data_IF_320264717392
#
_entry.id   IF_320264717392
#
_cell.length_a   1.000
_cell.length_b   1.000
_cell.length_c   1.000
_cell.angle_alpha   90.00
_cell.angle_beta   90.00
_cell.angle_gamma   90.00
#
_symmetry.space_group_name_H-M   'P 1'
#
loop_
_entity.id
_entity.type
_entity.pdbx_description
1 polymer ?
#
# COMPACT_ATOMS: atom_id res chain seq x y z
N UNK A 1 -31.66 -16.77 7.54
CA UNK A 1 -30.22 -16.90 6.72
C UNK A 1 -29.78 -15.51 7.70
N UNK A 2 -28.37 -15.50 7.76
CA UNK A 2 -27.36 -14.17 7.75
C UNK A 2 -27.47 -13.21 6.53
N UNK A 3 -27.62 -12.49 6.53
CA UNK A 3 -27.32 -11.47 5.82
C UNK A 3 -25.84 -10.68 6.06
N UNK A 4 -25.06 -10.48 5.19
CA UNK A 4 -24.08 -9.85 4.92
C UNK A 4 -23.51 -8.56 4.26
N UNK A 5 -23.46 -7.40 4.67
CA UNK A 5 -23.49 -5.95 3.31
C UNK A 5 -21.65 -6.05 3.45
N UNK A 6 -20.89 -5.68 2.24
CA UNK A 6 -20.23 -5.45 2.26
C UNK A 6 -19.88 -4.33 1.20
N UNK A 7 -19.44 -3.00 2.14
CA UNK A 7 -19.54 -1.39 1.27
C UNK A 7 -17.89 -1.28 0.78
N UNK A 8 -17.81 -1.24 -0.92
CA UNK A 8 -16.45 -1.08 -1.10
C UNK A 8 -16.06 -2.47 -1.82
N UNK A 9 -16.02 -2.46 -3.08
CA UNK A 9 -15.41 -3.18 -3.88
C UNK A 9 -13.67 -3.59 -4.60
N UNK A 10 -12.84 -2.89 -3.06
CA UNK A 10 -11.35 -2.92 -3.44
C UNK A 10 -10.96 -3.83 -2.79
N UNK A 11 -9.56 -4.28 -2.79
CA UNK A 11 -9.04 -5.56 -2.40
C UNK A 11 -9.58 -5.80 -1.07
N UNK A 12 -9.85 -5.39 0.05
CA UNK A 12 -9.88 -5.37 1.57
C UNK A 12 -11.10 -5.80 1.43
N UNK A 13 -12.63 -5.18 0.88
CA UNK A 13 -13.45 -5.98 0.64
C UNK A 13 -13.97 -7.01 0.17
N UNK A 14 -12.76 -7.14 -1.29
CA UNK A 14 -13.46 -8.85 -1.66
C UNK A 14 -12.48 -9.39 -1.49
N UNK A 15 -11.56 -9.06 -0.21
CA UNK A 15 -10.77 -10.22 0.20
C UNK A 15 -12.06 -10.25 1.71
N UNK A 16 -12.73 -9.29 2.28
CA UNK A 16 -13.86 -9.85 3.11
C UNK A 16 -14.63 -10.66 1.99
N UNK A 17 -15.13 -10.31 1.95
CA UNK A 17 -16.62 -11.37 0.91
C UNK A 17 -15.68 -12.46 0.54
N UNK A 18 -14.59 -13.15 0.15
CA UNK A 18 -13.80 -14.16 -0.27
C UNK A 18 -14.03 -15.01 1.13
N UNK A 19 -13.52 -14.09 2.29
CA UNK A 19 -13.44 -15.23 3.93
C UNK A 19 -14.56 -15.21 4.43
N UNK A 20 -15.61 -14.37 4.33
CA UNK A 20 -16.93 -14.27 4.64
C UNK A 20 -17.34 -15.47 3.91
N UNK A 21 -17.75 -16.04 2.81
CA UNK A 21 -18.19 -17.21 1.86
C UNK A 21 -17.15 -18.43 2.49
N UNK A 22 -16.05 -18.11 2.76
CA UNK A 22 -15.49 -19.54 2.71
C UNK A 22 -15.73 -19.84 4.67
N UNK A 23 -15.81 -18.88 5.06
CA UNK A 23 -16.17 -18.96 6.73
C UNK A 23 -17.63 -19.27 7.13
N UNK A 24 -18.96 -19.29 5.90
CA UNK A 24 -19.99 -19.00 6.34
C UNK A 24 -20.71 -19.51 4.54
N UNK A 25 -20.63 -20.59 4.39
CA UNK A 25 -20.77 -20.63 2.77
C UNK A 25 -22.31 -20.61 2.44
N UNK A 26 -23.03 -20.70 3.57
CA UNK A 26 -24.78 -20.45 3.50
C UNK A 26 -25.22 -19.01 3.78
N UNK A 27 -24.65 -18.10 4.10
CA UNK A 27 -24.70 -16.51 4.91
C UNK A 27 -25.42 -16.08 3.29
N UNK A 28 -25.81 -15.06 3.41
CA UNK A 28 -26.32 -14.00 2.18
C UNK A 28 -25.15 -13.62 2.39
N UNK A 29 -24.57 -12.95 1.09
CA UNK A 29 -23.48 -11.98 1.05
C UNK A 29 -23.91 -11.08 0.06
N UNK A 30 -23.89 -9.69 -0.03
CA UNK A 30 -23.70 -8.95 -0.88
C UNK A 30 -22.83 -7.93 -0.93
N UNK A 31 -22.13 -7.39 -2.12
CA UNK A 31 -20.87 -6.54 -1.91
C UNK A 31 -21.29 -5.73 -2.95
N UNK A 32 -21.25 -4.16 -2.58
CA UNK A 32 -21.59 -3.48 -3.41
C UNK A 32 -20.53 -1.76 -3.61
N UNK A 33 -20.32 -1.86 -5.21
CA UNK A 33 -19.71 -0.68 -5.17
C UNK A 33 -19.98 0.59 -5.86
N UNK A 34 -19.07 1.37 -5.80
CA UNK A 34 -19.69 3.08 -6.40
C UNK A 34 -19.27 2.86 -7.77
N UNK A 35 -18.27 2.50 -8.22
CA UNK A 35 -17.68 2.26 -9.24
C UNK A 35 -17.87 1.79 -10.37
N UNK A 36 -18.25 1.67 -11.78
CA UNK A 36 -18.36 0.53 -12.64
C UNK A 36 -17.07 -0.79 -13.29
N UNK A 37 -15.89 -0.84 -11.89
CA UNK A 37 -15.09 -1.96 -12.16
C UNK A 37 -14.43 -1.95 -9.99
N UNK A 38 -14.78 -3.25 -10.05
CA UNK A 38 -13.63 -4.00 -9.03
C UNK A 38 -12.26 -3.77 -9.26
N UNK A 39 -11.91 -4.13 -7.78
CA UNK A 39 -10.11 -3.42 -7.66
C UNK A 39 -10.22 -2.53 -6.35
N UNK A 40 -10.98 -1.19 -6.83
CA UNK A 40 -10.42 0.45 -6.05
C UNK A 40 -8.91 0.54 -6.79
N UNK A 41 -7.80 0.53 -6.30
CA UNK A 41 -6.62 1.08 -6.94
C UNK A 41 -6.28 0.09 -7.37
N UNK A 42 -6.05 -1.64 -7.13
CA UNK A 42 -5.92 -2.48 -8.01
C UNK A 42 -6.48 -2.26 -9.62
N UNK A 43 -5.68 -1.75 -10.40
CA UNK A 43 -6.16 -1.58 -12.12
C UNK A 43 -4.99 -2.43 -13.04
N UNK A 44 -5.11 -2.72 -13.66
CA UNK A 44 -4.43 -3.08 -14.76
C UNK A 44 -4.58 -3.22 -16.64
N UNK A 45 -4.19 -2.42 -17.07
CA UNK A 45 -4.24 -2.26 -18.48
C UNK A 45 -3.71 -3.20 -19.02
N UNK A 46 -4.10 -4.11 -20.41
CA UNK A 46 -3.41 -4.67 -20.78
C UNK A 46 -3.82 -4.16 -22.47
N UNK A 47 -2.61 -3.76 -23.38
CA UNK A 47 -2.88 -3.18 -24.03
C UNK A 47 -1.69 -4.10 -25.37
N UNK A 48 -2.71 -4.62 -26.15
CA UNK A 48 -2.61 -5.24 -27.27
C UNK A 48 -1.11 -4.81 -27.91
N UNK A 49 0.12 -4.90 -28.21
CA UNK A 49 1.04 -3.92 -29.20
C UNK A 49 1.77 -4.64 -30.21
N UNK A 50 1.70 -5.20 -31.03
CA UNK A 50 2.83 -5.43 -31.91
C UNK A 50 2.73 -7.14 -32.24
N UNK A 51 3.88 -7.98 -31.70
CA UNK A 51 3.44 -9.34 -30.89
C UNK A 51 3.47 -9.66 -29.85
N UNK A 52 2.79 -8.87 -28.84
CA UNK A 52 2.78 -9.26 -27.28
C UNK A 52 1.68 -8.11 -26.90
N UNK A 53 2.15 -7.58 -25.62
CA UNK A 53 1.13 -7.26 -24.99
C UNK A 53 1.79 -5.71 -23.60
N UNK A 54 1.71 -4.57 -23.85
CA UNK A 54 1.81 -4.34 -22.44
C UNK A 54 1.01 -4.40 -21.19
N UNK A 55 1.83 -4.57 -20.19
CA UNK A 55 1.45 -4.57 -18.73
C UNK A 55 1.03 -3.65 -18.04
N UNK A 56 0.39 -2.71 -17.50
CA UNK A 56 0.64 -1.49 -17.36
C UNK A 56 -0.38 -0.84 -15.53
N UNK A 57 -0.12 -1.52 -14.99
CA UNK A 57 -0.65 -1.28 -13.74
C UNK A 57 -0.78 0.13 -13.39
N UNK A 58 -2.04 0.99 -12.84
CA UNK A 58 -2.29 2.18 -12.45
C UNK A 58 -1.94 2.48 -11.47
N UNK A 59 -2.26 1.53 -10.32
CA UNK A 59 -2.19 1.56 -8.76
C UNK A 59 -0.93 1.04 -8.24
N UNK A 60 -1.18 0.13 -7.35
CA UNK A 60 0.05 -0.49 -6.78
C UNK A 60 0.64 -1.22 -8.22
N UNK A 61 2.00 -2.04 -7.90
CA UNK A 61 2.61 -2.86 -9.52
C UNK A 61 2.76 -3.78 -8.63
N UNK A 62 3.44 -4.25 -7.48
CA UNK A 62 3.71 -5.38 -6.72
C UNK A 62 2.65 -5.46 -5.40
N UNK A 63 2.90 -6.62 -4.59
CA UNK A 63 2.72 -6.48 -3.19
C UNK A 63 4.69 -7.52 -2.95
N UNK A 64 4.42 -7.29 -1.32
CA UNK A 64 5.46 -7.99 -0.37
C UNK A 64 4.95 -9.24 -0.44
N UNK A 65 5.95 -10.29 -0.45
CA UNK A 65 6.11 -11.61 0.35
C UNK A 65 6.10 -11.86 1.18
N UNK A 66 6.87 -11.08 1.87
CA UNK A 66 7.53 -11.00 3.10
C UNK A 66 6.20 -11.03 4.01
N UNK A 67 5.16 -10.65 4.13
CA UNK A 67 3.68 -10.56 4.55
C UNK A 67 2.71 -12.07 3.82
N UNK A 68 2.61 -13.00 4.59
CA UNK A 68 2.07 -13.91 4.25
C UNK A 68 0.73 -14.11 3.27
N UNK A 69 -0.13 -13.41 4.26
CA UNK A 69 -2.05 -13.10 3.19
C UNK A 69 -1.74 -12.93 2.16
N UNK A 70 -1.02 -12.31 1.30
CA UNK A 70 -0.77 -11.63 -0.13
C UNK A 70 -0.97 -13.15 -1.01
N UNK A 71 0.29 -14.23 -0.65
CA UNK A 71 0.79 -15.14 -1.08
C UNK A 71 0.00 -16.02 -1.21
N UNK A 72 -0.79 -16.10 0.57
CA UNK A 72 -1.74 -17.30 0.91
C UNK A 72 -2.92 -17.29 0.00
N UNK A 73 -3.56 -16.23 -0.11
CA UNK A 73 -5.12 -15.95 -0.73
C UNK A 73 -4.57 -16.59 -2.21
N UNK A 74 -3.61 -15.67 -3.08
CA UNK A 74 -2.98 -16.02 -4.43
C UNK A 74 -2.62 -17.71 -4.16
N UNK A 75 -1.63 -18.33 -3.74
CA UNK A 75 -2.02 -20.09 -3.34
C UNK A 75 -3.84 -20.28 -3.46
N UNK A 76 -4.80 -19.91 -2.54
CA UNK A 76 -5.75 -20.66 -2.51
C UNK A 76 -6.58 -20.24 -3.62
N UNK A 77 -6.42 -18.98 -4.28
CA UNK A 77 -7.60 -18.56 -5.35
C UNK A 77 -6.64 -19.60 -6.95
N UNK A 78 -5.93 -20.73 -6.99
CA UNK A 78 -4.83 -21.31 -8.00
C UNK A 78 -4.06 -20.16 -8.80
N UNK A 79 -3.56 -19.14 -8.27
CA UNK A 79 -2.55 -18.19 -8.80
C UNK A 79 -1.12 -18.58 -8.05
N UNK A 80 -0.73 -19.74 -7.52
CA UNK A 80 0.42 -19.49 -6.84
C UNK A 80 1.54 -19.78 -7.55
N UNK A 81 1.16 -20.43 -8.91
CA UNK A 81 2.32 -20.93 -9.86
C UNK A 81 2.64 -19.30 -10.66
N UNK A 82 1.87 -18.57 -10.58
CA UNK A 82 1.13 -17.18 -12.01
C UNK A 82 2.46 -16.03 -10.79
N UNK A 83 2.86 -16.63 -10.01
CA UNK A 83 3.44 -15.28 -9.31
C UNK A 83 4.83 -14.93 -9.90
N UNK A 84 5.19 -13.54 -10.24
CA UNK A 84 6.56 -13.46 -10.63
C UNK A 84 7.61 -12.67 -9.68
N UNK A 85 8.70 -13.08 -9.37
CA UNK A 85 9.16 -11.87 -8.77
C UNK A 85 10.00 -10.81 -9.37
N UNK A 86 10.31 -9.88 -9.05
CA UNK A 86 11.18 -8.63 -9.86
C UNK A 86 12.55 -9.72 -10.82
N UNK A 87 13.55 -9.28 -11.85
CA UNK A 87 14.44 -9.66 -12.46
C UNK A 87 15.24 -10.00 -11.66
N UNK A 88 16.14 -10.84 -11.29
CA UNK A 88 17.41 -11.24 -10.69
C UNK A 88 18.71 -10.95 -11.79
N UNK A 89 18.68 -10.85 -12.98
CA UNK A 89 19.64 -10.22 -13.00
C UNK A 89 19.51 -8.49 -13.11
N UNK A 90 18.74 -7.70 -12.61
CA UNK A 90 18.95 -6.39 -12.33
C UNK A 90 18.61 -6.42 -10.81
N UNK A 91 19.00 -5.18 -10.21
CA UNK A 91 19.81 -4.69 -8.74
C UNK A 91 19.52 -3.45 -8.36
N UNK A 92 19.89 -2.50 -9.28
CA UNK A 92 20.28 -1.26 -9.46
C UNK A 92 18.73 -0.45 -8.68
N UNK A 93 18.93 0.02 -7.77
CA UNK A 93 17.94 1.19 -7.86
C UNK A 93 18.85 2.43 -7.55
N UNK A 94 18.32 4.09 -7.84
CA UNK A 94 18.87 4.92 -7.91
C UNK A 94 18.41 6.42 -7.09
N UNK A 95 18.96 6.84 -6.58
CA UNK A 95 18.15 8.15 -5.67
C UNK A 95 18.93 9.19 -6.93
N UNK A 96 17.85 10.14 -6.90
CA UNK A 96 18.42 11.47 -7.65
C UNK A 96 19.00 12.41 -6.31
N UNK A 97 20.15 13.01 -6.81
CA UNK A 97 21.18 13.44 -5.80
C UNK A 97 21.77 14.59 -6.92
N UNK A 98 21.28 16.03 -6.82
CA UNK A 98 22.32 17.07 -7.20
C UNK A 98 22.20 17.35 -8.80
N UNK A 99 20.70 16.09 -9.29
CA UNK A 99 20.36 16.52 -10.65
C UNK A 99 20.98 14.97 -11.38
N UNK A 100 21.82 14.09 -10.31
CA UNK A 100 22.04 13.28 -11.08
C UNK A 100 21.90 11.74 -10.01
N UNK A 101 21.53 10.61 -11.15
CA UNK A 101 21.73 9.73 -10.58
C UNK A 101 22.69 8.83 -9.72
N UNK A 102 22.65 8.93 -8.28
CA UNK A 102 23.37 8.34 -7.70
C UNK A 102 22.66 6.82 -7.11
N UNK A 103 23.79 5.58 -7.41
CA UNK A 103 23.31 4.12 -6.92
C UNK A 103 23.08 4.42 -5.59
N UNK A 104 22.29 3.32 -5.32
CA UNK A 104 21.49 2.97 -3.71
C UNK A 104 22.67 2.06 -3.14
N UNK A 105 23.10 2.65 -2.00
CA UNK A 105 23.90 2.00 -1.77
C UNK A 105 24.01 0.37 -1.35
N UNK A 106 24.60 -0.51 -1.58
CA UNK A 106 24.53 -2.38 -1.12
C UNK A 106 24.45 -2.25 0.63
N UNK A 107 23.31 -2.99 0.58
CA UNK A 107 23.48 -3.88 2.22
C UNK A 107 22.25 -2.81 2.82
N UNK A 108 21.68 -1.60 2.71
CA UNK A 108 20.03 -1.81 2.80
C UNK A 108 19.30 -2.77 3.11
N UNK A 109 19.40 -3.07 4.93
CA UNK A 109 18.17 -3.92 5.15
C UNK A 109 17.12 -3.15 5.75
N UNK A 110 15.83 -3.43 5.40
CA UNK A 110 14.84 -2.53 6.24
C UNK A 110 14.91 -1.23 6.08
N UNK A 111 15.28 -0.27 5.11
CA UNK A 111 16.14 1.12 4.89
C UNK A 111 16.63 1.58 5.82
N UNK A 112 17.70 0.52 6.76
CA UNK A 112 18.86 0.96 7.60
C UNK A 112 20.03 0.39 6.62
N UNK A 113 21.67 1.22 6.61
CA UNK A 113 22.57 1.03 6.14
C UNK A 113 23.31 -0.38 6.86
N UNK A 114 23.71 -1.75 6.38
CA UNK A 114 24.20 -2.32 7.06
C UNK A 114 25.78 -2.37 6.86
N UNK A 115 26.10 -2.44 5.28
CA UNK A 115 27.33 -2.39 5.25
C UNK A 115 27.92 -1.09 4.64
N UNK A 116 29.21 -0.73 5.84
CA UNK A 116 29.80 0.50 6.31
C UNK A 116 30.37 0.87 4.98
N UNK A 117 31.23 0.04 4.27
CA UNK A 117 32.23 -0.10 2.99
C UNK A 117 31.57 0.95 1.92
N UNK A 118 30.09 0.15 1.69
CA UNK A 118 29.29 0.84 0.98
C UNK A 118 28.43 2.25 1.07
N UNK A 119 28.04 2.51 2.25
CA UNK A 119 28.10 4.12 2.94
C UNK A 119 29.48 4.70 2.58
N UNK A 120 30.46 4.38 2.80
CA UNK A 120 31.78 5.14 2.81
C UNK A 120 31.81 5.47 1.18
N UNK A 121 31.92 4.51 0.27
CA UNK A 121 31.72 5.08 -1.09
C UNK A 121 30.62 5.77 -1.41
N UNK A 122 29.54 5.47 -1.31
CA UNK A 122 28.62 6.68 -2.07
C UNK A 122 28.70 8.04 -1.50
N UNK A 123 28.19 8.84 -2.62
CA UNK A 123 27.85 10.45 -2.65
C UNK A 123 26.96 10.99 -2.35
N UNK A 124 26.01 10.03 -1.63
CA UNK A 124 24.48 10.58 -1.09
C UNK A 124 24.48 11.56 0.15
N UNK A 125 25.79 10.74 0.80
CA UNK A 125 26.10 11.62 2.51
C UNK A 125 27.36 11.86 2.80
N UNK A 126 27.43 13.08 3.01
CA UNK A 126 28.94 13.96 3.03
C UNK A 126 29.43 13.34 4.24
N UNK A 127 31.25 13.52 4.04
CA UNK A 127 31.83 12.66 5.12
C UNK A 127 31.74 12.59 6.43
N UNK A 128 31.09 14.38 7.27
CA UNK A 128 30.57 14.96 8.20
C UNK A 128 29.03 14.11 8.23
N UNK A 129 28.22 13.66 7.30
CA UNK A 129 27.24 12.84 8.03
C UNK A 129 27.58 11.34 7.99
N UNK A 130 28.10 11.01 7.24
CA UNK A 130 28.70 9.72 7.33
C UNK A 130 29.44 9.37 9.14
N UNK A 131 30.07 10.35 9.45
CA UNK A 131 30.73 10.25 10.94
C UNK A 131 29.44 10.35 11.81
N UNK A 132 28.64 10.95 11.75
CA UNK A 132 26.88 11.84 12.05
C UNK A 132 26.58 10.30 12.01
N UNK A 133 25.96 9.56 11.41
CA UNK A 133 25.92 8.08 11.08
C UNK A 133 26.39 7.41 12.10
N UNK A 134 27.68 7.10 12.07
CA UNK A 134 28.65 6.70 13.12
C UNK A 134 28.42 6.82 14.60
N UNK A 135 27.85 7.65 15.47
CA UNK A 135 27.16 8.02 16.69
C UNK A 135 26.13 7.10 17.28
N UNK A 136 25.57 6.70 15.70
CA UNK A 136 24.35 5.61 16.25
C UNK A 136 25.03 4.64 17.27
N UNK A 137 26.21 4.05 16.45
CA UNK A 137 26.90 2.78 17.69
C UNK A 137 26.99 3.17 19.34
N UNK A 138 27.08 4.57 19.29
CA UNK A 138 27.14 5.01 21.16
C UNK A 138 26.20 5.72 21.77
N UNK A 139 25.55 6.42 20.87
CA UNK A 139 24.30 7.14 21.23
C UNK A 139 23.68 6.29 22.11
N UNK A 140 23.10 6.31 23.49
CA UNK A 140 22.15 5.50 24.19
C UNK A 140 20.76 6.04 23.39
N UNK A 141 19.84 4.77 23.60
CA UNK A 141 18.83 4.63 23.41
C UNK A 141 17.79 5.47 24.41
N UNK A 142 16.80 6.05 23.47
CA UNK A 142 15.88 6.76 24.23
C UNK A 142 14.67 6.71 24.80
N UNK A 143 14.01 6.32 25.85
CA UNK A 143 12.78 5.95 26.17
C UNK A 143 12.20 7.58 26.26
N UNK A 144 11.27 7.36 24.77
CA UNK A 144 10.12 8.36 24.33
C UNK A 144 8.82 7.85 25.12
N UNK A 145 8.20 8.34 26.38
CA UNK A 145 7.02 8.01 26.43
C UNK A 145 5.89 9.01 25.07
N UNK A 146 5.41 7.62 24.28
CA UNK A 146 4.48 8.28 22.94
C UNK A 146 5.06 8.21 21.92
N UNK A 147 4.43 8.97 20.58
CA UNK A 147 4.66 8.79 19.55
C UNK A 147 5.71 9.68 19.20
N UNK A 148 6.74 9.22 18.09
CA UNK A 148 8.17 9.89 17.34
C UNK A 148 7.39 9.61 16.14
N UNK A 149 7.74 11.22 15.62
CA UNK A 149 7.73 10.77 13.75
C UNK A 149 8.96 10.19 13.28
N UNK A 150 8.74 9.04 12.37
CA UNK A 150 9.86 9.16 11.00
C UNK A 150 11.00 9.56 11.20
N UNK A 151 10.66 11.26 10.92
CA UNK A 151 11.98 12.04 10.38
C UNK A 151 12.61 12.72 11.56
N UNK A 152 12.21 12.58 13.00
CA UNK A 152 12.48 13.18 14.37
C UNK A 152 13.47 11.84 14.58
N UNK A 153 12.81 10.69 14.55
CA UNK A 153 13.54 9.33 15.20
C UNK A 153 15.16 9.57 14.16
N UNK A 154 14.68 8.86 12.83
CA UNK A 154 15.98 8.56 12.31
C UNK A 154 16.89 9.36 12.01
N UNK A 155 16.51 11.01 12.02
CA UNK A 155 17.62 12.19 12.31
C UNK A 155 18.17 11.95 13.75
N UNK A 156 17.33 11.80 14.89
CA UNK A 156 18.22 11.72 16.03
C UNK A 156 18.98 10.71 15.68
N UNK A 157 18.78 9.56 15.08
CA UNK A 157 19.70 8.38 15.02
C UNK A 157 21.01 8.55 14.06
N UNK A 158 20.64 8.51 12.87
CA UNK A 158 21.56 8.42 11.84
C UNK A 158 21.85 9.91 11.09
N UNK A 159 20.94 11.19 11.96
CA UNK A 159 21.46 12.59 11.11
C UNK A 159 20.71 12.79 10.48
N UNK A 160 20.06 13.93 10.19
CA UNK A 160 19.19 14.63 8.81
C UNK A 160 19.63 14.61 7.90
N UNK A 161 20.79 14.19 7.08
CA UNK A 161 21.51 14.34 5.99
C UNK A 161 21.32 12.82 5.19
N UNK A 162 21.65 11.71 5.98
CA UNK A 162 21.43 10.57 5.92
C UNK A 162 19.44 10.17 5.81
N UNK A 163 18.71 10.95 6.55
CA UNK A 163 17.40 11.21 7.05
C UNK A 163 16.89 11.22 5.63
N UNK A 164 17.20 12.50 4.61
CA UNK A 164 16.75 12.98 3.73
C UNK A 164 17.08 12.93 2.13
N UNK A 165 18.59 12.09 2.27
CA UNK A 165 19.05 11.50 1.11
C UNK A 165 19.02 10.13 1.00
N UNK A 166 18.58 9.28 1.78
CA UNK A 166 18.35 7.86 2.02
C UNK A 166 17.15 7.46 2.40
N UNK A 167 16.69 7.29 3.44
CA UNK A 167 15.56 6.85 3.80
C UNK A 167 14.31 8.09 3.57
N UNK A 168 14.29 9.12 3.86
CA UNK A 168 13.33 9.87 3.42
C UNK A 168 12.90 9.65 1.83
N UNK A 169 13.29 9.14 1.01
CA UNK A 169 12.83 9.09 -0.39
C UNK A 169 12.48 7.57 -0.25
N UNK A 170 12.97 6.63 -0.13
CA UNK A 170 12.65 5.11 -0.05
C UNK A 170 11.26 5.43 0.91
N UNK A 171 10.85 5.88 2.03
CA UNK A 171 9.79 5.90 2.87
C UNK A 171 8.71 6.85 1.77
N UNK A 172 9.27 7.53 1.73
CA UNK A 172 8.45 8.66 0.46
C UNK A 172 7.65 7.51 -0.73
N UNK A 173 8.44 6.52 -1.74
CA UNK A 173 7.82 5.82 -2.19
C UNK A 173 6.57 4.58 -2.32
N UNK A 174 7.06 4.77 -0.46
CA UNK A 174 5.84 3.50 0.36
C UNK A 174 4.47 4.59 0.14
N UNK A 175 4.90 5.53 1.35
CA UNK A 175 3.53 6.00 1.71
C UNK A 175 3.04 7.36 1.21
N UNK A 176 3.57 7.99 0.21
CA UNK A 176 3.79 9.11 -0.67
C UNK A 176 3.98 10.50 0.04
N UNK A 177 3.92 9.79 1.73
CA UNK A 177 3.69 11.40 2.95
C UNK A 177 5.08 12.11 3.26
N UNK A 178 4.78 12.69 4.75
CA UNK A 178 5.90 13.52 4.78
C UNK A 178 6.31 12.57 6.07
N UNK A 179 7.45 12.37 5.94
CA UNK A 179 8.35 11.13 7.24
C UNK A 179 8.39 12.22 8.74
N UNK A 180 8.38 13.54 8.34
CA UNK A 180 8.45 14.72 9.59
C UNK A 180 6.85 14.75 10.61
N UNK A 181 5.68 14.09 9.70
CA UNK A 181 4.61 14.20 10.13
C UNK A 181 4.52 12.69 10.43
N UNK A 182 4.91 11.59 9.57
CA UNK A 182 4.49 9.96 9.78
C UNK A 182 4.94 9.60 11.12
N UNK A 183 3.48 8.81 11.72
CA UNK A 183 3.82 8.01 13.02
C UNK A 183 4.82 6.96 12.45
N UNK A 184 6.05 7.02 13.60
CA UNK A 184 7.21 5.74 13.67
C UNK A 184 6.38 4.49 14.10
N UNK A 185 5.24 4.61 14.90
CA UNK A 185 4.95 3.36 15.70
C UNK A 185 4.05 2.89 14.93
N UNK A 186 3.13 3.53 14.11
CA UNK A 186 1.87 3.26 12.56
C UNK A 186 2.78 2.71 11.40
N UNK A 187 4.13 3.56 11.04
CA UNK A 187 4.89 2.93 9.76
C UNK A 187 5.46 2.07 9.75
N UNK A 188 6.80 2.02 10.71
CA UNK A 188 7.87 1.44 10.67
C UNK A 188 8.06 1.04 12.32
N UNK A 189 7.49 0.56 13.30
CA UNK A 189 7.53 0.22 14.67
C UNK A 189 8.72 -1.02 14.49
N UNK A 190 9.21 -1.28 13.85
CA UNK A 190 10.73 -2.62 14.00
C UNK A 190 11.32 -1.68 13.83
N UNK A 191 11.88 -0.46 13.71
CA UNK A 191 12.82 0.67 13.87
C UNK A 191 12.87 1.11 15.39
N UNK A 192 12.02 0.99 16.37
CA UNK A 192 12.09 1.25 17.19
C UNK A 192 12.43 -0.02 18.34
N UNK A 193 11.91 -0.91 18.10
CA UNK A 193 12.22 -2.65 18.25
C UNK A 193 14.04 -2.70 18.20
N UNK A 194 14.51 -1.90 16.98
CA UNK A 194 15.66 -2.26 17.00
C UNK A 194 16.64 -1.39 17.51
N UNK A 195 15.73 -0.55 18.09
CA UNK A 195 16.74 0.90 19.33
C UNK A 195 16.54 0.42 20.82
N UNK A 196 15.44 0.12 21.11
CA UNK A 196 15.37 -0.77 22.37
C UNK A 196 16.21 -2.00 22.75
N UNK A 197 16.32 -3.20 21.96
CA UNK A 197 16.65 -4.08 21.91
C UNK A 197 18.30 -4.44 21.71
N UNK A 198 18.71 -3.26 20.90
CA UNK A 198 20.02 -3.51 20.50
C UNK A 198 20.89 -2.07 21.03
N UNK A 199 19.98 -1.01 21.30
CA UNK A 199 20.74 0.07 21.75
C UNK A 199 21.19 1.21 20.65
N UNK A 200 20.67 1.00 19.14
CA UNK A 200 21.62 1.08 17.99
C UNK A 200 20.95 0.60 16.43
N UNK A 201 20.18 1.36 15.41
CA UNK A 201 19.67 0.82 14.84
C UNK A 201 20.87 0.19 13.76
N UNK A 202 21.75 0.62 13.40
CA UNK A 202 23.00 -0.24 12.55
C UNK A 202 23.49 -1.34 13.59
N UNK A 203 23.51 -1.42 14.99
CA UNK A 203 24.10 -2.72 15.21
C UNK A 203 22.68 -3.82 15.43
N UNK A 204 21.23 -2.96 15.19
CA UNK A 204 20.62 -3.84 15.02
C UNK A 204 19.98 -4.67 13.65
N UNK A 205 20.24 -3.97 12.86
CA UNK A 205 20.17 -4.57 11.78
C UNK A 205 21.44 -5.29 11.02
N UNK A 206 22.55 -5.20 11.51
CA UNK A 206 23.79 -6.03 10.77
C UNK A 206 23.35 -7.61 11.96
N UNK A 207 22.75 -7.82 13.12
CA UNK A 207 22.54 -8.44 13.27
C UNK A 207 21.31 -9.81 13.01
N UNK A 208 20.45 -8.50 12.58
CA UNK A 208 18.99 -9.34 11.82
C UNK A 208 19.54 -10.06 10.45
N UNK A 209 20.90 -9.16 9.74
CA UNK A 209 21.72 -9.46 8.77
C UNK A 209 22.41 -11.11 8.95
N UNK A 210 22.94 -11.10 10.10
CA UNK A 210 23.80 -12.03 10.02
C UNK A 210 22.40 -13.51 10.76
N UNK A 211 21.54 -13.62 10.75
CA UNK A 211 20.86 -14.36 11.60
C UNK A 211 19.72 -14.69 10.02
N UNK A 212 19.61 -13.78 8.90
CA UNK A 212 19.20 -14.21 8.18
C UNK A 212 20.48 -15.04 7.19
N UNK A 213 21.22 -14.41 7.08
CA UNK A 213 22.10 -14.89 5.96
C UNK A 213 22.51 -16.50 7.22
N UNK A 214 21.91 -17.20 7.64
CA UNK A 214 22.24 -18.46 8.24
C UNK A 214 20.69 -19.62 8.05
N UNK A 215 20.29 -18.67 7.42
CA UNK A 215 18.62 -19.28 6.50
C UNK A 215 18.30 -19.05 5.26
N UNK A 216 19.73 -18.86 4.22
CA UNK A 216 19.03 -18.65 2.79
C UNK A 216 19.07 -20.37 2.36
N UNK A 217 17.50 -20.15 2.48
CA UNK A 217 16.70 -21.05 1.89
C UNK A 217 17.10 -21.02 0.32
N UNK A 218 17.90 -22.24 -0.35
CA UNK A 218 18.38 -22.61 -1.45
C UNK A 218 16.94 -21.66 -2.83
N UNK A 219 16.75 -20.86 -3.30
CA UNK A 219 16.06 -20.23 -4.02
C UNK A 219 15.02 -19.13 -3.01
N UNK A 220 15.87 -18.06 -3.35
CA UNK A 220 15.49 -16.46 -3.26
C UNK A 220 14.42 -15.95 -3.84
N UNK A 221 12.96 -16.30 -3.40
CA UNK A 221 12.00 -15.76 -3.72
C UNK A 221 12.25 -14.31 -3.68
N UNK A 222 11.63 -13.43 -4.81
CA UNK A 222 12.07 -12.16 -5.05
C UNK A 222 10.73 -11.26 -3.69
N UNK A 223 11.57 -10.06 -2.86
CA UNK A 223 10.70 -9.86 -1.62
C UNK A 223 9.23 -9.03 -2.50
N UNK A 224 9.15 -8.81 -3.46
CA UNK A 224 8.07 -8.20 -4.68
C UNK A 224 7.37 -9.42 -5.70
N UNK A 225 6.32 -9.33 -5.20
CA UNK A 225 5.70 -10.56 -5.99
C UNK A 225 4.80 -9.76 -6.66
N UNK A 226 4.10 -10.02 -8.20
CA UNK A 226 3.17 -9.81 -9.09
C UNK A 226 2.36 -10.72 -9.88
N UNK A 227 1.34 -11.16 -10.33
CA UNK A 227 0.76 -11.95 -11.15
C UNK A 227 1.24 -11.51 -12.67
N UNK A 228 1.35 -13.06 -13.56
CA UNK A 228 1.49 -12.74 -14.58
C UNK A 228 0.93 -12.03 -15.65
N UNK A 229 -0.22 -11.33 -15.40
CA UNK A 229 -0.87 -10.51 -16.37
C UNK A 229 -1.31 -9.54 -15.28
N UNK A 230 -0.34 -8.99 -14.65
CA UNK A 230 -1.00 -7.83 -13.31
C UNK A 230 -2.03 -8.29 -12.36
N UNK A 231 -1.61 -7.51 -11.72
CA UNK A 231 -2.61 -7.15 -9.89
C UNK A 231 -3.74 -7.71 -9.87
N UNK A 232 -4.52 -6.99 -11.34
CA UNK A 232 -5.75 -7.30 -11.70
C UNK A 232 -6.52 -8.65 -11.58
N UNK A 233 -5.01 -9.73 -11.86
CA UNK A 233 -5.56 -10.98 -11.87
C UNK A 233 -6.15 -11.75 -10.76
N UNK A 234 -5.86 -10.91 -9.44
CA UNK A 234 -6.12 -11.07 -8.42
C UNK A 234 -7.89 -10.99 -7.90
N UNK A 235 -7.83 -9.83 -8.41
CA UNK A 235 -9.55 -9.27 -8.46
C UNK A 235 -10.32 -10.17 -9.23
N UNK A 236 -10.14 -10.49 -10.28
CA UNK A 236 -10.44 -11.38 -11.35
C UNK A 236 -10.91 -12.82 -10.92
N UNK A 237 -9.85 -13.44 -10.08
CA UNK A 237 -10.23 -14.70 -9.18
C UNK A 237 -11.08 -14.75 -7.88
N UNK A 238 -11.11 -13.75 -7.44
CA UNK A 238 -12.35 -13.75 -6.24
C UNK A 238 -13.19 -13.02 -6.74
N UNK A 239 -13.62 -12.62 -7.83
CA UNK A 239 -14.51 -12.21 -8.61
C UNK A 239 -15.35 -13.34 -8.49
N UNK A 240 -14.29 -14.10 -9.63
CA UNK A 240 -15.31 -15.62 -10.33
C UNK A 240 -15.79 -16.70 -8.79
N UNK A 241 -14.84 -16.55 -7.92
CA UNK A 241 -15.04 -17.21 -6.55
C UNK A 241 -16.50 -17.11 -6.45
N UNK A 242 -16.19 -15.65 -6.06
CA UNK A 242 -17.62 -14.91 -5.47
C UNK A 242 -18.41 -15.36 -5.80
N UNK A 243 -18.82 -14.99 -7.64
CA UNK A 243 -19.96 -15.61 -8.19
C UNK A 243 -20.18 -17.04 -8.32
N UNK A 244 -19.18 -18.15 -8.28
CA UNK A 244 -19.29 -19.20 -8.28
C UNK A 244 -20.46 -19.70 -6.82
N UNK A 245 -19.98 -18.98 -5.80
CA UNK A 245 -20.44 -19.33 -4.62
C UNK A 245 -21.66 -18.31 -4.32
N UNK A 246 -22.35 -17.93 -5.40
CA UNK A 246 -23.66 -17.00 -5.24
C UNK A 246 -23.75 -15.60 -4.10
N UNK A 247 -22.55 -15.37 -4.32
CA UNK A 247 -22.40 -13.85 -3.57
C UNK A 247 -23.27 -12.76 -4.67
N UNK A 248 -24.24 -11.48 -4.06
CA UNK A 248 -24.67 -10.76 -5.11
C UNK A 248 -23.75 -9.91 -5.31
N UNK A 249 -22.86 -9.26 -6.10
CA UNK A 249 -22.33 -8.48 -6.84
C UNK A 249 -22.63 -7.29 -7.51
N UNK A 250 -22.59 -5.71 -7.01
CA UNK A 250 -23.47 -4.86 -7.40
C UNK A 250 -22.37 -3.57 -7.59
N UNK A 251 -22.19 -3.18 -9.01
CA UNK A 251 -21.21 -1.98 -9.31
C UNK A 251 -21.82 -0.93 -9.38
N UNK A 252 -21.67 0.07 -9.66
CA UNK A 252 -22.34 1.38 -9.63
C UNK A 252 -23.68 1.53 -8.64
N UNK A 253 -22.79 1.22 -8.21
CA UNK A 253 -24.22 0.88 -6.32
C UNK A 253 -23.74 1.60 -5.22
N UNK A 254 -23.71 2.79 -4.85
CA UNK A 254 -23.13 3.83 -4.10
C UNK A 254 -24.07 3.59 -3.12
N UNK A 255 -23.44 3.52 -1.72
CA UNK A 255 -23.85 3.60 -0.12
C UNK A 255 -24.54 4.78 -0.20
N UNK A 256 -25.40 5.28 0.74
CA UNK A 256 -25.32 7.22 1.18
C UNK A 256 -25.25 7.26 2.56
N UNK A 257 -26.04 6.51 3.38
CA UNK A 257 -26.10 6.35 5.04
C UNK A 257 -26.23 4.34 5.20
N UNK A 258 -25.59 4.43 6.49
CA UNK A 258 -25.62 3.55 7.27
C UNK A 258 -26.31 3.76 9.08
N UNK A 259 -27.61 2.75 9.29
CA UNK A 259 -28.22 3.24 10.53
C UNK A 259 -28.17 1.99 10.66
N UNK A 260 -29.21 1.36 12.30
CA UNK A 260 -28.86 0.49 12.69
C UNK A 260 -30.18 0.76 13.52
N UNK A 261 -31.35 -0.17 13.55
CA UNK A 261 -32.37 0.00 14.56
C UNK A 261 -32.97 -1.72 14.64
N UNK A 262 -33.00 -1.93 16.20
CA UNK A 262 -33.46 -3.00 16.75
C UNK A 262 -32.22 -4.39 16.10
N UNK A 263 -31.29 -3.67 16.42
CA UNK A 263 -30.10 -4.81 16.16
C UNK A 263 -29.77 -5.18 15.01
N UNK A 264 -30.27 -4.79 14.02
CA UNK A 264 -30.29 -4.89 12.47
C UNK A 264 -29.80 -3.79 11.51
N UNK A 265 -28.54 -3.64 10.96
CA UNK A 265 -28.36 -2.50 9.93
C UNK A 265 -29.38 -2.25 8.79
N UNK A 266 -29.03 -0.83 8.21
CA UNK A 266 -29.88 -0.61 6.86
C UNK A 266 -28.46 -0.13 6.21
N UNK A 267 -28.64 -0.31 5.01
CA UNK A 267 -27.27 0.69 3.69
C UNK A 267 -28.10 1.36 3.02
N UNK A 268 -28.24 2.23 3.43
CA UNK A 268 -29.32 2.94 2.28
C UNK A 268 -28.46 3.77 0.95
N UNK A 269 -28.99 3.21 -0.25
CA UNK A 269 -28.52 3.60 -1.04
C UNK A 269 -28.84 4.89 -2.26
N UNK A 270 -28.06 4.97 -2.83
CA UNK A 270 -28.25 6.78 -3.67
C UNK A 270 -29.54 6.86 -4.19
N UNK A 271 -29.88 5.38 -4.90
CA UNK A 271 -30.86 5.06 -5.73
C UNK A 271 -32.30 4.91 -4.67
N UNK A 272 -32.24 5.42 -3.36
CA UNK A 272 -33.46 4.78 -2.64
C UNK A 272 -33.45 3.74 -2.13
N UNK A 273 -33.17 2.30 -2.42
CA UNK A 273 -33.30 1.37 -1.99
C UNK A 273 -32.20 1.13 -0.81
N UNK A 274 -32.95 0.30 0.01
CA UNK A 274 -32.54 -0.06 1.39
C UNK A 274 -32.30 -1.56 1.88
N UNK A 275 -30.85 -2.26 1.96
CA UNK A 275 -30.50 -3.45 2.27
C UNK A 275 -30.41 -3.55 3.62
N UNK A 276 -31.48 -4.29 4.11
CA UNK A 276 -31.32 -4.80 5.37
C UNK A 276 -30.07 -5.97 6.09
N UNK A 277 -29.19 -5.17 6.43
CA UNK A 277 -28.12 -6.48 6.82
C UNK A 277 -28.12 -7.32 8.62
N UNK A 278 -27.67 -7.66 8.70
CA UNK A 278 -27.39 -8.54 10.28
C UNK A 278 -25.98 -8.11 10.23
N UNK A 279 -24.97 -7.93 9.36
CA UNK A 279 -23.70 -7.33 9.44
C UNK A 279 -23.41 -6.72 8.70
N UNK A 280 -22.47 -5.46 8.71
CA UNK A 280 -21.88 -4.50 8.14
C UNK A 280 -20.46 -4.42 7.70
N UNK A 281 -19.82 -4.84 6.63
CA UNK A 281 -18.42 -4.49 6.91
C UNK A 281 -17.78 -3.33 5.62
N UNK A 282 -17.41 -2.24 6.69
CA UNK A 282 -16.95 -0.78 5.18
C UNK A 282 -15.89 -1.01 5.47
N UNK A 283 -15.78 -1.56 3.72
CA UNK A 283 -14.19 -1.16 3.17
C UNK A 283 -13.87 0.07 1.90
N UNK A 284 -14.36 1.34 2.94
CA UNK A 284 -14.20 2.37 1.79
C UNK A 284 -12.97 2.98 2.44
N UNK A 285 -12.72 4.06 1.96
CA UNK A 285 -11.50 5.06 2.45
C UNK A 285 -12.08 6.06 3.96
N UNK A 286 -11.53 5.98 5.27
CA UNK A 286 -11.86 5.88 5.85
C UNK A 286 -12.57 7.30 6.29
N UNK A 287 -12.68 7.97 5.91
CA UNK A 287 -13.74 9.51 5.19
C UNK A 287 -14.43 9.30 4.59
N UNK A 288 -14.68 8.40 3.48
CA UNK A 288 -16.22 7.63 3.11
C UNK A 288 -16.81 6.94 3.88
N UNK A 289 -16.54 5.87 5.10
CA UNK A 289 -17.05 5.52 5.78
C UNK A 289 -17.44 6.24 7.15
N UNK A 290 -16.55 7.56 7.55
CA UNK A 290 -17.04 8.36 8.73
C UNK A 290 -18.20 9.07 7.91
N UNK A 291 -18.20 9.34 6.80
CA UNK A 291 -19.39 9.86 5.74
C UNK A 291 -20.35 9.00 6.10
N UNK A 292 -20.84 7.62 5.76
CA UNK A 292 -21.77 7.23 5.81
C UNK A 292 -22.28 6.63 7.76
N UNK A 293 -21.61 6.75 8.25
CA UNK A 293 -21.93 6.23 9.64
C UNK A 293 -22.41 8.07 10.50
N UNK A 294 -22.48 9.08 9.89
CA UNK A 294 -22.36 10.86 10.26
C UNK A 294 -23.32 10.80 11.33
N UNK A 295 -24.64 10.12 10.79
CA UNK A 295 -25.88 10.04 11.16
C UNK A 295 -26.40 8.98 12.52
N UNK A 296 -25.33 8.25 12.47
CA UNK A 296 -25.00 6.98 13.18
C UNK A 296 -24.87 6.83 14.62
N UNK A 297 -23.36 7.27 14.25
CA UNK A 297 -22.24 7.97 15.47
C UNK A 297 -21.21 8.83 15.10
N UNK A 298 -21.94 9.89 15.37
CA UNK A 298 -21.09 10.78 15.45
C UNK A 298 -19.78 11.79 15.33
N UNK A 299 -19.35 10.42 16.76
CA UNK A 299 -18.16 10.23 17.10
C UNK A 299 -17.16 9.60 16.58
N UNK A 300 -17.55 8.19 15.95
CA UNK A 300 -16.59 7.15 15.25
C UNK A 300 -16.36 8.19 14.17
N UNK A 301 -17.60 8.61 13.55
CA UNK A 301 -17.49 9.44 12.32
C UNK A 301 -16.33 10.34 11.84
N UNK A 302 -16.42 11.21 12.94
CA UNK A 302 -15.21 12.00 13.05
C UNK A 302 -13.87 12.04 13.34
N UNK A 303 -13.71 10.55 14.12
CA UNK A 303 -12.31 9.87 14.09
C UNK A 303 -12.02 9.32 12.91
N UNK A 304 -12.89 8.76 11.95
CA UNK A 304 -12.26 8.17 10.72
C UNK A 304 -12.35 9.48 9.58
N UNK A 305 -13.04 10.80 9.26
CA UNK A 305 -12.92 11.63 8.88
C UNK A 305 -11.55 12.42 8.97
N UNK A 306 -10.85 12.27 10.88
CA UNK A 306 -9.44 12.68 10.93
C UNK A 306 -8.37 12.48 10.12
N UNK A 307 -8.32 10.99 9.65
CA UNK A 307 -7.27 10.11 9.34
C UNK A 307 -7.13 11.09 7.87
N UNK A 308 -6.00 11.82 7.84
CA UNK A 308 -5.95 12.26 5.93
C UNK A 308 -5.54 11.63 5.29
N UNK A 309 -5.58 12.00 3.98
CA UNK A 309 -4.97 11.62 2.62
C UNK A 309 -4.11 12.25 1.85
N UNK A 310 -3.21 11.92 0.84
CA UNK A 310 -2.72 12.29 0.21
C UNK A 310 -3.14 11.95 -1.49
N UNK A 311 -3.21 12.86 -2.32
CA UNK A 311 -3.69 12.36 -3.72
C UNK A 311 -2.09 11.89 -4.24
N UNK A 312 -2.40 11.13 -5.22
CA UNK A 312 -1.52 11.17 -6.35
C UNK A 312 -1.44 10.44 -7.62
N UNK A 313 -0.45 10.24 -8.36
CA UNK A 313 -1.09 10.20 -10.20
C UNK A 313 0.31 9.37 -10.49
N UNK A 314 -0.05 8.32 -11.35
CA UNK A 314 0.89 7.50 -12.36
C UNK A 314 1.39 7.72 -13.49
N UNK A 315 2.06 7.76 -14.21
CA UNK A 315 1.95 8.38 -15.55
C UNK A 315 2.95 6.74 -16.17
N UNK A 316 2.14 5.83 -17.02
CA UNK A 316 3.35 5.13 -17.30
C UNK A 316 3.40 5.18 -19.15
N UNK A 317 4.28 5.27 -19.53
CA UNK A 317 5.11 5.31 -20.92
C UNK A 317 5.84 4.35 -21.52
N UNK A 318 5.46 4.04 -23.04
CA UNK A 318 6.46 3.29 -23.61
C UNK A 318 7.02 3.92 -25.11
N UNK A 319 8.30 3.21 -24.49
CA UNK A 319 9.37 3.43 -25.89
C UNK A 319 9.81 2.46 -26.73
N UNK A 320 9.91 2.54 -27.89
CA UNK A 320 11.41 1.48 -28.40
C UNK A 320 12.70 1.59 -28.07
N UNK A 321 13.36 0.51 -27.02
CA UNK A 321 14.54 0.61 -26.30
C UNK A 321 15.81 1.45 -27.25
N UNK A 322 15.48 1.13 -28.48
CA UNK A 322 16.61 2.34 -29.87
C UNK A 322 16.55 3.45 -29.50
N UNK A 323 15.62 3.73 -28.91
CA UNK A 323 14.96 5.62 -29.00
C UNK A 323 15.49 5.79 -27.45
N UNK A 324 16.02 4.88 -26.66
CA UNK A 324 16.26 5.47 -25.33
C UNK A 324 17.95 6.04 -25.62
N UNK A 325 18.10 7.10 -25.17
CA UNK A 325 19.87 7.70 -25.31
C UNK A 325 20.61 6.36 -24.37
N UNK A 326 20.18 5.65 -23.47
CA UNK A 326 20.83 4.72 -22.76
C UNK A 326 20.05 3.31 -22.00
N UNK A 327 20.59 2.23 -21.48
CA UNK A 327 20.02 1.10 -21.10
C UNK A 327 19.18 1.67 -20.05
N UNK A 328 18.75 0.84 -19.64
CA UNK A 328 17.80 1.15 -17.97
C UNK A 328 18.64 -0.23 -17.48
N UNK A 329 19.65 -0.12 -16.31
CA UNK A 329 20.24 -1.35 -15.89
C UNK A 329 19.61 -1.56 -14.63
N UNK A 330 18.11 -0.62 -14.27
CA UNK A 330 18.24 -1.36 -12.96
C UNK A 330 16.26 -1.74 -12.78
N UNK A 331 16.01 -1.05 -11.32
CA UNK A 331 14.50 -1.19 -11.38
C UNK A 331 13.80 0.47 -11.50
N UNK A 332 15.20 1.37 -11.35
CA UNK A 332 14.30 2.79 -11.42
C UNK A 332 14.92 3.59 -10.37
N UNK A 333 14.19 4.65 -10.34
CA UNK A 333 14.67 5.83 -8.73
C UNK A 333 13.99 6.44 -8.03
N UNK A 334 14.29 6.42 -7.13
CA UNK A 334 13.37 7.64 -6.10
C UNK A 334 13.94 9.22 -6.09
N UNK A 335 13.03 9.85 -6.01
CA UNK A 335 13.47 11.43 -5.35
C UNK A 335 13.47 12.06 -4.28
N UNK A 336 14.13 12.34 -3.85
CA UNK A 336 14.25 13.21 -2.32
C UNK A 336 13.46 14.34 -2.48
N UNK A 337 12.58 14.42 -1.40
CA UNK A 337 11.62 15.74 -1.20
C UNK A 337 12.64 17.11 -1.41
N UNK A 338 13.99 16.79 -1.21
CA UNK A 338 14.49 18.27 -0.93
C UNK A 338 15.46 18.41 -2.78
N UNK A 339 15.20 17.49 -3.26
CA UNK A 339 15.06 18.12 -4.97
C UNK A 339 14.41 18.60 -5.48
N UNK A 340 12.88 19.41 -4.49
CA UNK A 340 12.50 19.98 -5.35
C UNK A 340 11.25 19.67 -6.55
N UNK A 341 11.22 18.61 -6.60
CA UNK A 341 10.62 17.71 -7.71
C UNK A 341 9.15 17.46 -7.59
N UNK A 342 8.65 17.40 -8.54
CA UNK A 342 6.83 16.94 -8.78
C UNK A 342 6.97 15.46 -8.50
N UNK A 343 7.69 15.01 -9.59
CA UNK A 343 7.97 13.75 -9.33
C UNK A 343 8.47 13.18 -7.97
N UNK A 344 8.08 11.71 -7.73
CA UNK A 344 8.49 10.96 -6.24
C UNK A 344 9.74 9.84 -6.59
N UNK A 345 9.24 9.20 -7.97
CA UNK A 345 9.77 7.83 -8.11
C UNK A 345 9.33 7.89 -9.13
N UNK A 346 10.50 7.10 -10.26
CA UNK A 346 10.32 6.78 -11.45
C UNK A 346 10.84 5.21 -11.47
N UNK A 347 9.89 4.18 -12.14
CA UNK A 347 10.47 2.95 -12.05
C UNK A 347 10.43 2.55 -13.76
N UNK A 348 11.61 1.53 -13.92
CA UNK A 348 11.74 0.91 -15.15
C UNK A 348 10.91 -0.16 -15.33
N UNK A 349 9.95 0.06 -15.79
CA UNK A 349 9.03 -1.28 -15.39
C UNK A 349 9.28 -2.26 -15.97
N UNK A 350 9.76 -2.85 -17.28
CA UNK A 350 9.99 -3.54 -18.40
C UNK A 350 11.48 -4.22 -17.93
N UNK A 351 12.45 -3.57 -17.33
CA UNK A 351 13.18 -3.88 -16.78
C UNK A 351 13.38 -4.77 -14.88
N UNK A 352 12.41 -4.52 -14.51
CA UNK A 352 11.99 -4.81 -13.24
C UNK A 352 11.32 -5.91 -13.59
N UNK A 353 10.63 -6.00 -14.26
CA UNK A 353 9.47 -6.84 -14.78
C UNK A 353 9.28 -7.59 -16.24
N UNK A 354 10.56 -8.11 -16.95
CA UNK A 354 10.86 -8.50 -18.50
C UNK A 354 9.39 -8.43 -19.34
N UNK A 355 8.32 -9.61 -18.33
CA UNK A 355 6.95 -9.73 -19.32
C UNK A 355 6.07 -8.77 -19.36
N UNK A 356 6.59 -7.79 -18.22
CA UNK A 356 5.21 -6.23 -19.06
C UNK A 356 5.64 -5.89 -19.75
N UNK A 357 6.61 -5.71 -20.93
CA UNK A 357 6.61 -5.16 -21.88
C UNK A 357 7.11 -6.22 -23.31
N UNK A 358 6.48 -5.78 -24.47
CA UNK A 358 6.80 -6.94 -25.67
C UNK A 358 8.38 -6.93 -25.67
N UNK A 359 9.20 -7.68 -26.24
CA UNK A 359 10.83 -7.15 -26.78
C UNK A 359 10.87 -6.33 -27.68
N UNK A 360 12.19 -5.68 -27.23
CA UNK A 360 12.31 -4.60 -28.02
C UNK A 360 12.11 -3.00 -27.35
N UNK A 361 10.87 -3.14 -26.63
CA UNK A 361 10.16 -1.90 -26.04
C UNK A 361 10.67 -1.84 -24.42
N UNK A 362 10.17 -0.52 -24.30
CA UNK A 362 10.25 -0.33 -22.89
C UNK A 362 9.28 0.26 -22.27
N UNK A 363 8.90 -0.14 -21.08
CA UNK A 363 8.01 0.45 -20.11
C UNK A 363 8.43 1.04 -18.86
N UNK A 364 7.76 2.36 -18.59
CA UNK A 364 8.63 3.09 -18.03
C UNK A 364 7.24 4.06 -16.82
N UNK A 365 7.33 4.31 -16.06
CA UNK A 365 6.74 4.64 -14.96
C UNK A 365 6.92 5.29 -13.87
N UNK A 366 6.30 6.88 -13.87
CA UNK A 366 6.41 8.26 -13.27
C UNK A 366 5.49 8.13 -12.16
N UNK A 367 6.13 8.31 -10.93
CA UNK A 367 4.92 8.55 -9.71
C UNK A 367 5.20 10.25 -9.40
N UNK A 368 3.80 10.69 -9.28
CA UNK A 368 3.48 12.04 -9.10
C UNK A 368 3.15 12.16 -7.66
N UNK A 369 2.95 13.04 -6.81
CA UNK A 369 2.45 13.92 -5.91
C UNK A 369 2.88 12.77 -4.64
N UNK A 370 2.80 13.94 -3.59
CA UNK A 370 2.99 13.51 -1.85
C UNK A 370 2.54 14.48 -1.24
N UNK A 371 2.08 14.03 0.01
CA UNK A 371 1.35 14.93 1.02
C UNK A 371 2.24 16.07 1.14
N UNK A 372 1.58 17.02 0.86
CA UNK A 372 2.21 18.70 1.20
C UNK A 372 2.88 19.37 -0.20
N UNK A 373 2.28 18.69 -1.30
CA UNK A 373 2.97 18.77 -2.50
C UNK A 373 1.28 18.90 -3.48
N UNK A 374 1.59 20.25 -4.02
CA UNK A 374 0.09 20.29 -5.26
C UNK A 374 1.18 20.33 -6.48
N UNK A 375 -0.01 18.98 -6.93
CA UNK A 375 0.20 18.57 -8.23
C UNK A 375 -1.07 18.80 -9.18
N UNK A 376 -0.71 19.15 -10.55
CA UNK A 376 -1.70 19.01 -11.54
C UNK A 376 -2.81 17.98 -11.45
N UNK A 377 -4.23 17.77 -11.73
CA UNK A 377 -5.26 17.15 -11.93
C UNK A 377 -5.73 17.31 -13.35
N UNK A 378 -4.98 17.08 -14.21
CA UNK A 378 -5.49 16.83 -15.63
C UNK A 378 -4.19 16.15 -16.22
N UNK A 379 -4.95 15.22 -17.37
CA UNK A 379 -3.88 13.85 -17.83
C UNK A 379 -2.87 14.92 -18.70
N UNK A 380 -3.04 16.10 -19.36
CA UNK A 380 -1.74 16.51 -20.56
C UNK A 380 -1.00 17.00 -19.32
N UNK A 381 -1.22 17.80 -18.65
CA UNK A 381 -0.16 18.08 -17.29
C UNK A 381 0.81 17.49 -16.89
N UNK A 382 -0.29 16.47 -16.63
CA UNK A 382 0.46 15.30 -16.19
C UNK A 382 1.44 14.15 -17.00
N UNK A 383 1.14 13.89 -17.66
CA UNK A 383 1.75 13.47 -19.10
C UNK A 383 3.12 14.66 -19.31
N UNK A 384 3.08 15.82 -19.37
CA UNK A 384 4.16 16.55 -19.53
C UNK A 384 4.94 16.84 -18.60
N UNK A 385 4.41 16.61 -17.50
CA UNK A 385 5.48 16.60 -16.32
C UNK A 385 6.07 15.75 -16.51
N UNK A 386 5.60 14.07 -16.49
CA UNK A 386 6.50 13.27 -16.47
C UNK A 386 7.52 12.65 -17.42
N UNK A 387 6.80 13.44 -18.91
CA UNK A 387 7.92 13.56 -20.18
C UNK A 387 9.11 14.58 -19.61
N UNK A 388 9.09 15.68 -18.96
CA UNK A 388 9.61 16.69 -18.51
C UNK A 388 10.76 15.84 -17.59
N UNK A 389 10.35 15.50 -16.88
CA UNK A 389 11.23 14.71 -15.91
C UNK A 389 12.29 13.40 -16.62
N UNK A 390 11.47 12.76 -17.45
CA UNK A 390 12.22 11.62 -18.48
C UNK A 390 13.46 12.45 -19.15
N UNK A 391 13.45 13.54 -19.52
CA UNK A 391 14.16 14.35 -20.52
C UNK A 391 15.12 15.06 -19.25
N UNK A 392 15.05 15.46 -18.08
CA UNK A 392 15.87 15.98 -17.55
C UNK A 392 16.82 14.92 -16.71
N UNK A 393 16.15 13.40 -16.46
CA UNK A 393 16.85 12.44 -15.44
C UNK A 393 17.87 11.54 -16.29
N UNK A 394 16.85 11.26 -17.59
CA UNK A 394 17.07 10.20 -18.56
C UNK A 394 17.93 10.54 -19.44
N UNK A 395 18.01 11.41 -20.40
CA UNK A 395 17.70 12.24 -21.45
C UNK A 395 16.95 12.09 -22.79
N UNK A 396 15.98 11.07 -22.39
CA UNK A 396 14.48 11.00 -23.08
C UNK A 396 14.08 11.98 -23.67
N UNK A 397 13.98 12.18 -25.51
CA UNK A 397 13.52 13.15 -26.05
C UNK A 397 12.67 12.90 -26.62
N UNK A 398 12.55 11.23 -27.35
CA UNK A 398 11.53 10.94 -28.33
C UNK A 398 9.97 10.86 -27.60
N UNK A 399 9.08 10.90 -28.31
CA UNK A 399 7.80 10.77 -28.04
C UNK A 399 7.52 9.64 -27.46
N UNK A 400 6.58 9.23 -26.77
CA UNK A 400 5.99 7.79 -26.18
C UNK A 400 5.07 7.22 -27.39
N UNK A 401 5.33 6.11 -27.34
CA UNK A 401 4.76 5.53 -28.75
C UNK A 401 3.02 5.15 -27.62
N UNK A 402 3.10 4.91 -26.46
CA UNK A 402 1.63 5.19 -25.64
C UNK A 402 2.07 5.57 -24.48
N UNK A 403 0.81 5.87 -23.68
CA UNK A 403 0.84 6.52 -22.53
C UNK A 403 -0.44 5.88 -21.87
N UNK A 404 -0.13 6.28 -20.57
CA UNK A 404 -1.26 5.68 -19.74
C UNK A 404 -1.41 6.81 -18.35
N UNK A 405 -2.00 7.38 -17.55
CA UNK A 405 -2.34 8.33 -16.49
C UNK A 405 -3.72 7.57 -15.69
N UNK A 406 -3.11 7.88 -14.48
CA UNK A 406 -4.13 7.32 -13.66
C UNK A 406 -3.60 8.09 -12.47
N UNK A 407 -5.02 8.73 -12.02
CA UNK A 407 -5.13 9.45 -11.31
C UNK A 407 -5.80 9.11 -9.73
N UNK A 408 -5.45 9.33 -8.83
CA UNK A 408 -5.65 8.57 -7.48
C UNK A 408 -6.22 9.62 -6.04
N UNK A 409 -7.38 10.47 -6.48
CA UNK A 409 -7.65 11.71 -5.29
C UNK A 409 -7.87 10.93 -4.04
N UNK A 410 -7.05 11.49 -2.99
CA UNK A 410 -7.22 11.31 -1.45
C UNK A 410 -7.29 9.59 -1.62
N UNK A 411 -6.15 8.88 -1.84
CA UNK A 411 -6.04 8.08 -2.00
C UNK A 411 -5.60 6.97 -1.52
N UNK A 412 -4.09 7.70 -1.05
CA UNK A 412 -2.69 7.45 0.20
C UNK A 412 -3.12 8.09 1.74
N UNK A 413 -3.39 6.84 2.21
CA UNK A 413 -4.28 7.70 3.85
C UNK A 413 -2.20 7.62 4.69
N UNK A 414 -2.44 8.29 5.44
CA UNK A 414 -1.70 9.59 5.90
C UNK A 414 -1.00 8.91 7.63
N UNK A 415 -0.83 8.64 8.06
CA UNK A 415 -0.33 7.36 9.05
C UNK A 415 0.52 8.69 9.95
N UNK A 416 0.13 10.11 10.01
CA UNK A 416 0.44 10.83 10.73
C UNK A 416 0.69 10.36 12.83
N UNK A 417 1.48 11.56 13.23
CA UNK A 417 1.32 11.16 14.92
C UNK A 417 -0.17 11.67 14.94
N UNK A 418 -0.51 10.48 16.15
CA UNK A 418 -1.76 10.67 17.02
C UNK A 418 -2.63 9.32 15.85
N UNK A 419 -1.98 9.10 15.26
CA UNK A 419 -2.96 8.07 14.25
C UNK A 419 -3.31 6.59 14.89
N UNK A 420 -1.85 6.16 15.90
CA UNK A 420 -2.85 5.46 17.26
C UNK A 420 -3.92 5.47 17.72
N UNK A 421 -3.77 6.82 18.29
CA UNK A 421 -5.01 7.19 19.44
C UNK A 421 -5.93 7.37 18.59
N UNK A 422 -6.44 7.73 17.11
CA UNK A 422 -7.29 7.70 16.67
C UNK A 422 -8.23 6.13 16.19
N UNK A 423 -7.22 5.19 16.30
CA UNK A 423 -7.51 3.57 15.94
C UNK A 423 -7.76 3.24 17.41
N UNK A 424 -7.01 3.55 18.52
CA UNK A 424 -7.87 3.08 19.53
C UNK A 424 -9.36 3.67 19.75
N UNK A 425 -9.51 5.25 19.57
CA UNK A 425 -10.85 5.72 19.73
C UNK A 425 -11.86 4.45 18.43
N UNK A 426 -11.58 4.79 18.05
CA UNK A 426 -12.14 3.88 16.60
C UNK A 426 -12.91 2.25 17.12
N UNK A 427 -11.58 1.53 17.80
CA UNK A 427 -11.76 0.39 18.00
C UNK A 427 -12.77 0.19 19.25
N UNK A 428 -13.00 1.48 20.02
CA UNK A 428 -13.65 1.69 21.63
C UNK A 428 -15.11 1.98 20.88
N UNK A 429 -15.31 2.79 19.51
CA UNK A 429 -16.66 2.72 19.34
C UNK A 429 -17.21 1.65 18.67
N UNK A 430 -16.49 1.28 17.74
CA UNK A 430 -16.87 -0.22 17.17
C UNK A 430 -17.04 -1.34 18.21
N UNK A 431 -16.72 -1.42 19.07
CA UNK A 431 -17.08 -2.72 20.18
C UNK A 431 -18.53 -2.13 20.79
N UNK A 432 -19.35 -0.52 20.86
CA UNK A 432 -20.44 -0.33 20.96
C UNK A 432 -21.57 -0.92 20.18
N UNK A 433 -20.79 -1.47 18.73
CA UNK A 433 -21.50 -1.55 17.30
C UNK A 433 -20.90 -2.91 16.97
N UNK A 434 -21.97 -4.40 17.92
CA UNK A 434 -21.67 -5.23 17.23
C UNK A 434 -22.38 -5.32 16.30
N UNK A 435 -21.59 -6.60 15.13
CA UNK A 435 -22.04 -6.77 13.65
C UNK A 435 -21.27 -5.49 13.11
N UNK A 436 -20.55 -4.29 12.68
CA UNK A 436 -19.96 -3.73 12.29
C UNK A 436 -18.64 -3.36 12.30
N UNK A 437 -17.86 -3.56 11.40
CA UNK A 437 -16.53 -3.88 11.00
C UNK A 437 -15.85 -2.63 9.94
N UNK A 438 -14.67 -2.73 10.44
CA UNK A 438 -14.11 -1.76 8.69
C UNK A 438 -12.81 -2.71 8.41
N UNK A 439 -12.67 -2.28 7.35
CA UNK A 439 -11.46 -3.06 6.31
C UNK A 439 -10.37 -2.06 5.30
N UNK A 440 -9.47 -1.86 5.56
CA UNK A 440 -8.75 -1.29 4.49
C UNK A 440 -7.45 -0.81 4.56
N UNK A 441 -6.79 -0.22 3.94
CA UNK A 441 -5.56 0.66 4.04
C UNK A 441 -5.44 1.90 5.26
N UNK A 442 -6.83 2.45 5.17
CA UNK A 442 -7.25 3.57 5.87
C UNK A 442 -6.38 3.23 7.81
N UNK A 443 -6.08 2.05 8.12
CA UNK A 443 -6.04 1.71 9.35
C UNK A 443 -4.92 1.22 9.65
N UNK A 444 -4.55 -0.48 9.66
CA UNK A 444 -3.20 -1.01 9.78
C UNK A 444 -2.54 -1.35 9.01
N UNK A 445 -2.02 -0.76 8.16
CA UNK A 445 -1.24 -1.30 6.96
C UNK A 445 -1.78 -0.71 5.38
N UNK A 446 -0.89 -0.09 4.88
CA UNK A 446 -1.37 0.43 3.59
C UNK A 446 -1.27 -0.72 2.15
N UNK A 447 -0.30 -1.98 2.23
CA UNK A 447 0.17 -2.89 1.45
C UNK A 447 -1.06 -3.84 1.43
N UNK A 448 -1.09 -4.31 -0.24
CA UNK A 448 -2.05 -5.15 -0.84
C UNK A 448 -2.58 -6.72 0.68
N UNK A 449 -1.30 -6.74 0.74
CA UNK A 449 -1.00 -8.08 2.17
C UNK A 449 -1.65 -7.67 3.04
N UNK A 450 -1.44 -6.48 3.54
CA UNK A 450 -2.37 -5.83 4.96
C UNK A 450 -3.56 -5.71 5.11
N UNK A 451 -4.42 -5.13 3.19
CA UNK A 451 -5.53 -5.19 3.02
C UNK A 451 -6.24 -6.41 3.16
N UNK A 452 -5.62 -7.28 2.57
CA UNK A 452 -6.25 -9.16 2.67
C UNK A 452 -6.74 -9.10 3.85
N UNK A 453 -5.53 -9.60 4.35
CA UNK A 453 -5.86 -9.67 6.07
C UNK A 453 -6.64 -8.40 6.95
N UNK A 454 -7.00 -7.09 6.90
CA UNK A 454 -7.58 -6.13 7.09
C UNK A 454 -9.35 -6.57 6.92
N UNK A 455 -9.52 -7.22 5.87
CA UNK A 455 -10.61 -7.91 5.35
C UNK A 455 -10.97 -8.95 5.86
N UNK A 456 -9.90 -9.96 6.11
CA UNK A 456 -9.77 -11.51 7.21
C UNK A 456 -10.48 -10.96 8.41
N UNK A 457 -9.95 -10.01 9.06
CA UNK A 457 -9.89 -9.86 10.63
C UNK A 457 -11.42 -9.30 10.80
N UNK A 458 -11.57 -8.12 10.05
CA UNK A 458 -13.28 -7.88 9.57
C UNK A 458 -14.44 -8.75 9.71
N UNK A 459 -13.86 -10.29 9.00
CA UNK A 459 -14.78 -10.98 8.93
C UNK A 459 -15.03 -11.68 10.00
N UNK A 460 -13.99 -12.17 11.22
CA UNK A 460 -13.92 -12.64 12.22
C UNK A 460 -14.35 -11.56 13.60
N UNK A 461 -14.07 -10.73 13.33
CA UNK A 461 -14.51 -9.93 14.53
C UNK A 461 -16.44 -9.84 14.04
N UNK A 462 -17.07 -9.50 13.29
CA UNK A 462 -18.53 -9.92 12.66
C UNK A 462 -18.99 -10.92 13.33
N UNK A 463 -18.47 -12.38 12.93
CA UNK A 463 -18.49 -13.65 13.47
C UNK A 463 -18.68 -14.16 15.07
N UNK A 464 -17.21 -13.35 15.99
CA UNK A 464 -17.24 -13.59 16.79
C UNK A 464 -18.32 -12.55 17.88
N UNK A 465 -19.02 -11.61 17.49
CA UNK A 465 -19.40 -10.95 17.91
C UNK A 465 -21.05 -11.99 18.25
N UNK A 466 -21.48 -12.06 16.88
CA UNK A 466 -22.78 -13.45 16.75
C UNK A 466 -22.58 -14.48 18.06
N UNK A 467 -21.43 -15.07 17.56
CA UNK A 467 -21.53 -16.46 19.01
C UNK A 467 -22.12 -15.69 20.33
N UNK A 468 -21.46 -14.53 20.39
CA UNK A 468 -21.63 -13.93 22.23
C UNK A 468 -23.23 -13.90 22.22
N UNK A 469 -23.66 -13.07 21.11
CA UNK A 469 -25.18 -12.86 21.25
C UNK A 469 -26.18 -14.07 21.16
N UNK A 470 -26.07 -15.38 20.44
CA UNK A 470 -26.60 -16.25 20.29
C UNK A 470 -26.03 -16.97 21.09
N UNK A 471 -25.12 -17.50 22.29
CA UNK A 471 -24.93 -17.70 23.71
C UNK A 471 -25.81 -17.51 24.66
N UNK A 472 -26.19 -15.87 24.49
CA UNK A 472 -26.71 -15.20 25.42
C UNK A 472 -28.01 -14.92 25.41
N UNK A 473 -28.97 -15.55 24.37
CA UNK A 473 -30.47 -15.52 24.13
C UNK A 473 -30.62 -16.83 24.50
N UNK A 474 -29.51 -17.70 24.39
CA UNK A 474 -29.38 -19.29 24.86
C UNK A 474 -29.76 -19.64 26.09
N UNK A 475 -29.00 -18.59 27.09
CA UNK A 475 -28.75 -18.50 28.40
C UNK A 475 -30.24 -17.78 29.30
N UNK A 476 -31.12 -17.25 28.43
CA UNK A 476 -31.74 -16.30 28.74
C UNK A 476 -33.21 -16.95 28.74
N UNK A 477 -33.33 -18.16 27.61
CA UNK A 477 -34.80 -18.80 27.49
C UNK A 477 -34.85 -19.82 28.34
N UNK A 478 -33.80 -20.21 28.95
CA UNK A 478 -33.37 -21.64 29.66
C UNK A 478 -33.80 -21.42 31.49
N UNK A 479 -34.17 -19.96 31.57
CA UNK A 479 -34.21 -19.71 32.94
C UNK A 479 -36.28 -19.54 32.99
#
# INVERSE_FOLDING_TARGET
MTHIVIVGGGIAGLSAAYYAKKKTPYANLTVIESDSRWGGMITTDRVAFDNGQFIIEGGPDTFLATKPWGVALCKELGLGERLHGTNPNQKNTYILHRNKLEPLPDGLAMMIPTNVQAILKSHLVSWFGKARMGLDFIQPSKNINGDESLGMFVSRRLGREAYENLIEPLMSGIYAGDGDQLSLTSTFPYLRDLEIKYGSLARGAIQMRKQSNGKSVQGSRSAFLTPTTGLAEIVEAIISFLETNSATLRLNTRASRISNINSRYSVELESGEVLQADSVILATPAFISGTLLASFDPTLAYDLKSIPYASTATVSLAYRQNDLPRELDGYGYVIPRREGRKALACTWTSTKFPHRAPDGYALIRVFVGRAGQEIPWNENDLLALATKELKLTLGITAEPLLHRVFMWENAMPQYNLGHPEILNRIDAALEKHPGLALAGNGYRGIGIPDCIHSGELAVNKILENRQVEDSSVTAHTTL
#
